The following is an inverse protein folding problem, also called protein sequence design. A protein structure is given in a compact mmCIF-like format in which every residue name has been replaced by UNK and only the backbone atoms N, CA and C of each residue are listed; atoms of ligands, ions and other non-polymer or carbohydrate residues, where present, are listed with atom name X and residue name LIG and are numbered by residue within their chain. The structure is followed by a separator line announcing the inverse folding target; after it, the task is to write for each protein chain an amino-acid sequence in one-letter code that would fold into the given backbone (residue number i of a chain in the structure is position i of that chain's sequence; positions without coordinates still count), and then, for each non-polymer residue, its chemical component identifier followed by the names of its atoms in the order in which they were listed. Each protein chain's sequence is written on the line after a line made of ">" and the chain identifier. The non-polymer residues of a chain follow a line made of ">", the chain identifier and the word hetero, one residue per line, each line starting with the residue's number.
data_IF_371334837642
#
_entry.id   IF_371334837642
#
_cell.length_a   1.000
_cell.length_b   1.000
_cell.length_c   1.000
_cell.angle_alpha   90.00
_cell.angle_beta   90.00
_cell.angle_gamma   90.00
#
_symmetry.space_group_name_H-M   'P 1'
#
loop_
_entity.id
_entity.type
_entity.pdbx_description
1 polymer ?
#
# COMPACT_ATOMS: atom_id res chain seq x y z
N UNK A 1 -26.37 21.30 -45.71
CA UNK A 1 -26.08 20.49 -46.75
C UNK A 1 -24.73 20.20 -47.32
N UNK A 2 -23.80 19.29 -46.65
CA UNK A 2 -22.59 18.71 -47.56
C UNK A 2 -22.23 17.21 -46.95
N UNK A 3 -22.80 16.03 -47.65
CA UNK A 3 -22.39 14.90 -46.79
C UNK A 3 -21.13 14.62 -47.69
N UNK A 4 -20.66 13.72 -47.07
CA UNK A 4 -19.31 12.62 -47.74
C UNK A 4 -19.40 11.83 -46.69
N UNK A 5 -19.86 10.33 -47.54
CA UNK A 5 -20.16 9.22 -47.31
C UNK A 5 -18.33 8.44 -48.17
N UNK A 6 -17.69 8.12 -47.52
CA UNK A 6 -17.08 7.07 -47.57
C UNK A 6 -17.03 5.55 -47.60
N UNK A 7 -17.42 4.86 -48.06
CA UNK A 7 -17.85 2.89 -47.68
C UNK A 7 -16.72 2.54 -48.53
N UNK A 8 -15.65 1.68 -47.79
CA UNK A 8 -14.68 0.50 -48.38
C UNK A 8 -15.21 -0.67 -47.69
N UNK A 9 -15.44 -1.35 -48.42
CA UNK A 9 -15.96 -2.98 -48.51
C UNK A 9 -14.74 -3.40 -47.74
N UNK A 10 -14.08 -4.40 -47.12
CA UNK A 10 -14.33 -6.04 -47.10
C UNK A 10 -13.53 -6.95 -47.34
N UNK A 11 -12.97 -7.33 -46.52
CA UNK A 11 -12.36 -8.51 -47.25
C UNK A 11 -12.50 -9.56 -45.64
N UNK A 12 -13.13 -10.68 -46.12
CA UNK A 12 -13.29 -11.80 -45.20
C UNK A 12 -12.34 -13.14 -45.85
N UNK A 13 -11.33 -13.11 -44.75
CA UNK A 13 -10.50 -14.29 -45.04
C UNK A 13 -10.42 -15.53 -44.21
N UNK A 14 -11.58 -16.47 -44.43
CA UNK A 14 -11.80 -17.84 -43.47
C UNK A 14 -10.47 -18.64 -43.70
N UNK A 15 -9.48 -19.30 -42.76
CA UNK A 15 -8.58 -20.20 -42.99
C UNK A 15 -9.19 -21.42 -42.15
N UNK A 16 -9.51 -22.60 -42.87
CA UNK A 16 -9.97 -23.84 -41.77
C UNK A 16 -8.92 -24.70 -42.55
N UNK A 17 -7.97 -25.33 -40.78
CA UNK A 17 -7.25 -26.41 -41.38
C UNK A 17 -7.69 -27.70 -39.95
N UNK A 18 -7.82 -28.57 -40.86
CA UNK A 18 -8.21 -30.11 -40.12
C UNK A 18 -7.16 -30.89 -39.53
N UNK A 19 -8.19 -31.31 -38.92
CA UNK A 19 -7.43 -32.77 -38.36
C UNK A 19 -6.83 -33.05 -36.99
N UNK A 20 -6.93 -33.51 -35.65
CA UNK A 20 -7.29 -35.02 -35.48
C UNK A 20 -7.53 -35.63 -34.32
N UNK A 21 -8.46 -36.25 -34.26
CA UNK A 21 -9.09 -36.52 -32.85
C UNK A 21 -8.35 -38.07 -32.84
N UNK A 22 -7.76 -38.47 -32.05
CA UNK A 22 -7.41 -39.63 -31.48
C UNK A 22 -6.89 -40.27 -30.22
N UNK A 23 -7.95 -40.24 -29.37
CA UNK A 23 -8.35 -41.28 -28.31
C UNK A 23 -7.51 -42.78 -28.57
N UNK A 24 -6.97 -43.35 -27.27
CA UNK A 24 -6.78 -44.72 -27.32
C UNK A 24 -5.84 -44.84 -25.89
N UNK A 25 -6.66 -45.52 -25.16
CA UNK A 25 -6.30 -46.20 -23.44
C UNK A 25 -5.83 -47.25 -24.04
N UNK A 26 -4.76 -48.17 -23.00
CA UNK A 26 -4.56 -49.33 -22.87
C UNK A 26 -3.21 -49.39 -22.42
N UNK A 27 -3.27 -50.29 -20.85
CA UNK A 27 -2.14 -50.49 -20.19
C UNK A 27 -1.62 -51.81 -20.54
N UNK A 28 -0.79 -52.23 -20.69
CA UNK A 28 -0.55 -54.09 -20.03
C UNK A 28 0.93 -53.86 -19.43
N UNK A 29 0.67 -55.02 -18.04
CA UNK A 29 1.99 -55.10 -17.42
C UNK A 29 2.17 -56.27 -18.03
N UNK A 30 3.74 -56.59 -18.00
CA UNK A 30 4.39 -57.79 -18.28
C UNK A 30 5.12 -58.78 -17.33
N UNK A 31 4.93 -59.08 -16.68
CA UNK A 31 5.72 -59.97 -15.80
C UNK A 31 6.98 -61.16 -15.80
N UNK A 32 8.09 -60.77 -15.44
CA UNK A 32 8.62 -62.02 -15.63
C UNK A 32 9.15 -63.79 -16.30
N UNK A 33 9.99 -64.36 -16.17
CA UNK A 33 10.21 -65.20 -15.41
C UNK A 33 12.05 -65.39 -15.02
N UNK A 34 12.46 -66.36 -14.05
CA UNK A 34 13.71 -67.01 -13.63
C UNK A 34 14.49 -66.66 -12.87
N UNK A 35 15.25 -67.62 -12.42
CA UNK A 35 15.15 -68.26 -11.46
C UNK A 35 16.27 -68.71 -10.59
N UNK A 36 15.69 -69.43 -9.00
CA UNK A 36 15.84 -70.36 -8.55
C UNK A 36 17.06 -70.21 -7.15
N UNK A 37 17.41 -70.50 -6.39
CA UNK A 37 16.76 -71.23 -5.06
C UNK A 37 17.30 -70.84 -3.46
N UNK A 38 16.64 -71.24 -2.80
CA UNK A 38 16.96 -72.08 -1.65
C UNK A 38 17.86 -71.78 -0.42
N UNK A 39 17.87 -72.02 0.93
CA UNK A 39 17.25 -71.13 2.13
C UNK A 39 18.34 -71.74 3.22
N UNK A 40 18.64 -71.36 4.03
CA UNK A 40 18.72 -71.61 5.63
C UNK A 40 20.25 -71.40 6.75
N UNK A 41 19.53 -70.92 7.58
CA UNK A 41 20.53 -70.75 9.24
C UNK A 41 20.10 -69.84 10.16
N UNK A 42 19.39 -70.44 11.29
CA UNK A 42 19.01 -69.78 12.41
C UNK A 42 20.16 -69.33 13.36
N UNK A 43 19.23 -68.01 14.35
CA UNK A 43 19.67 -68.14 15.61
C UNK A 43 20.91 -67.23 15.68
N UNK A 44 21.04 -65.54 16.75
CA UNK A 44 20.25 -65.59 18.45
C UNK A 44 20.28 -64.87 18.97
N UNK A 45 19.70 -64.14 20.10
CA UNK A 45 19.75 -63.90 20.91
C UNK A 45 19.65 -61.81 21.07
N UNK A 46 19.06 -61.31 21.50
CA UNK A 46 18.36 -61.15 23.36
C UNK A 46 19.57 -59.98 23.60
N UNK A 47 19.05 -59.34 24.31
CA UNK A 47 18.71 -58.54 25.32
C UNK A 47 17.71 -56.88 25.26
N UNK A 48 16.93 -57.36 26.28
CA UNK A 48 16.29 -56.31 27.25
C UNK A 48 15.98 -55.00 27.72
N UNK A 49 16.08 -54.07 27.50
CA UNK A 49 16.11 -52.65 28.00
C UNK A 49 14.62 -51.76 28.30
N UNK A 50 14.09 -52.16 29.67
CA UNK A 50 13.47 -51.18 30.18
C UNK A 50 12.21 -49.98 29.79
N UNK A 51 11.02 -50.74 30.51
CA UNK A 51 10.28 -49.58 30.83
C UNK A 51 10.06 -48.51 31.89
N UNK A 52 10.24 -47.49 31.93
CA UNK A 52 10.18 -46.01 33.22
C UNK A 52 8.84 -45.73 32.29
N UNK A 53 7.67 -45.47 33.68
CA UNK A 53 6.52 -44.94 33.84
C UNK A 53 6.31 -43.81 35.03
N UNK A 54 6.50 -42.64 34.51
CA UNK A 54 5.27 -41.70 35.30
C UNK A 54 6.48 -40.83 35.16
N UNK A 55 5.69 -39.38 34.93
CA UNK A 55 6.17 -37.51 35.32
C UNK A 55 5.24 -36.82 34.26
N UNK A 56 4.16 -36.79 34.28
CA UNK A 56 3.41 -35.79 33.80
C UNK A 56 3.72 -34.47 34.56
N UNK A 57 3.75 -33.18 32.98
CA UNK A 57 2.98 -31.77 33.66
C UNK A 57 3.11 -31.36 32.17
N UNK A 58 1.70 -31.16 31.94
CA UNK A 58 1.58 -29.73 30.97
C UNK A 58 2.15 -29.93 29.43
N UNK A 59 0.93 -30.22 28.46
CA UNK A 59 0.91 -30.37 27.00
C UNK A 59 0.09 -29.23 27.09
N UNK A 60 0.88 -28.11 27.04
CA UNK A 60 -0.26 -27.13 26.53
C UNK A 60 -0.59 -27.43 25.19
N UNK A 61 -1.78 -27.98 24.72
CA UNK A 61 -2.39 -27.88 23.38
C UNK A 61 -2.69 -26.51 23.18
N UNK A 62 -2.05 -25.84 22.71
CA UNK A 62 -2.46 -24.23 21.97
C UNK A 62 -3.50 -24.98 21.25
N UNK A 63 -4.85 -24.99 21.79
CA UNK A 63 -5.97 -24.95 20.74
C UNK A 63 -5.69 -23.53 19.50
N UNK A 64 -5.91 -23.87 18.95
CA UNK A 64 -5.41 -22.74 17.57
C UNK A 64 -7.36 -21.93 18.03
N UNK A 65 -6.65 -21.19 18.42
CA UNK A 65 -7.77 -20.13 18.65
C UNK A 65 -8.24 -19.42 17.48
N UNK A 66 -9.39 -20.06 16.84
CA UNK A 66 -10.02 -19.72 15.77
C UNK A 66 -10.77 -18.26 16.22
N UNK A 67 -10.23 -17.36 15.43
CA UNK A 67 -10.32 -15.57 15.38
C UNK A 67 -11.56 -15.30 14.86
N UNK A 68 -13.07 -15.50 16.26
CA UNK A 68 -13.94 -15.08 15.92
C UNK A 68 -14.01 -13.51 15.35
N UNK A 69 -14.73 -13.45 14.50
CA UNK A 69 -14.48 -12.39 13.52
C UNK A 69 -14.48 -10.57 14.61
N UNK A 70 -13.24 -9.71 13.96
CA UNK A 70 -12.97 -8.84 15.35
C UNK A 70 -14.18 -7.93 14.85
N UNK A 71 -14.42 -7.17 15.43
CA UNK A 71 -16.54 -6.50 14.67
C UNK A 71 -15.98 -5.18 14.18
N UNK A 72 -16.49 -5.52 13.12
CA UNK A 72 -16.26 -4.12 12.04
C UNK A 72 -16.47 -2.78 12.59
N UNK A 73 -15.61 -1.93 12.70
CA UNK A 73 -15.75 -0.68 13.52
C UNK A 73 -15.97 0.35 11.84
N UNK A 74 -17.40 1.26 12.24
CA UNK A 74 -17.57 1.96 11.47
C UNK A 74 -17.22 3.57 10.89
N UNK A 75 -16.39 4.18 10.03
CA UNK A 75 -15.27 5.10 10.24
C UNK A 75 -16.46 6.42 9.67
N UNK A 76 -15.59 7.17 9.63
CA UNK A 76 -15.87 8.64 10.04
C UNK A 76 -16.62 9.60 9.08
N UNK A 77 -16.79 8.58 7.97
CA UNK A 77 -18.17 9.03 6.92
C UNK A 77 -17.27 10.44 5.64
N UNK A 78 -15.59 10.11 6.05
CA UNK A 78 -14.73 11.04 4.77
C UNK A 78 -15.39 11.20 3.42
N UNK A 79 -15.96 9.87 3.00
CA UNK A 79 -16.21 10.31 1.37
C UNK A 79 -17.41 9.58 1.19
N UNK A 80 -19.10 10.15 2.22
CA UNK A 80 -19.78 9.81 2.06
C UNK A 80 -21.09 10.87 0.93
N UNK A 81 -20.21 12.22 0.77
CA UNK A 81 -20.35 12.97 -0.50
C UNK A 81 -20.40 12.76 -1.85
N UNK A 82 -18.86 11.84 -1.43
CA UNK A 82 -18.15 11.95 -3.08
C UNK A 82 -18.89 11.26 -4.12
N UNK A 83 -19.22 12.03 -5.11
CA UNK A 83 -19.96 11.34 -6.14
C UNK A 83 -19.06 10.52 -7.01
N UNK A 84 -19.86 9.84 -7.45
CA UNK A 84 -19.20 8.95 -8.88
C UNK A 84 -19.20 9.40 -10.17
N UNK A 85 -18.66 9.52 -11.20
CA UNK A 85 -18.80 9.33 -12.64
C UNK A 85 -20.45 9.48 -12.72
N UNK A 86 -20.67 10.13 -13.92
CA UNK A 86 -21.87 9.72 -14.93
C UNK A 86 -22.26 8.83 -14.96
N UNK A 87 -21.53 8.04 -15.82
CA UNK A 87 -21.34 6.27 -16.14
C UNK A 87 -20.15 6.40 -15.60
N UNK A 88 -20.54 5.21 -13.88
CA UNK A 88 -19.60 4.57 -13.74
C UNK A 88 -19.31 3.16 -14.10
N UNK A 89 -19.96 2.81 -14.84
CA UNK A 89 -19.77 1.72 -15.53
C UNK A 89 -18.93 1.88 -16.84
N UNK A 90 -18.63 2.61 -17.39
CA UNK A 90 -17.64 3.12 -18.38
C UNK A 90 -16.30 2.94 -17.76
N UNK A 91 -15.65 2.79 -16.82
CA UNK A 91 -14.52 2.42 -15.60
C UNK A 91 -14.47 1.02 -15.19
N UNK A 92 -13.25 0.49 -15.26
CA UNK A 92 -13.15 -0.82 -14.75
C UNK A 92 -12.59 -0.27 -13.36
N UNK A 93 -11.84 0.99 -13.37
CA UNK A 93 -10.96 1.29 -12.16
C UNK A 93 -11.81 2.15 -10.99
N UNK A 94 -12.25 2.46 -9.85
CA UNK A 94 -12.83 3.40 -9.16
C UNK A 94 -12.40 5.01 -9.46
N UNK A 95 -13.32 5.70 -9.51
CA UNK A 95 -13.45 6.95 -9.73
C UNK A 95 -13.98 7.89 -8.88
N UNK A 96 -13.51 8.63 -8.06
CA UNK A 96 -14.25 9.80 -8.08
C UNK A 96 -14.19 10.98 -8.71
N UNK A 97 -14.99 12.09 -8.44
CA UNK A 97 -15.08 13.42 -9.59
C UNK A 97 -15.69 13.57 -10.74
N UNK A 98 -16.07 14.84 -11.19
CA UNK A 98 -16.28 15.25 -12.46
C UNK A 98 -15.21 13.98 -13.82
N UNK A 99 -15.91 13.84 -14.71
CA UNK A 99 -15.29 12.97 -15.80
C UNK A 99 -15.08 14.15 -16.73
N UNK A 100 -15.71 15.31 -16.50
CA UNK A 100 -14.78 17.03 -17.62
C UNK A 100 -13.85 17.68 -16.24
N UNK A 101 -13.55 16.86 -15.69
CA UNK A 101 -12.38 17.56 -14.08
C UNK A 101 -10.66 17.12 -15.62
N UNK A 102 -10.41 18.73 -15.91
CA UNK A 102 -9.17 19.08 -16.70
C UNK A 102 -7.77 17.87 -16.01
N UNK A 103 -7.71 17.61 -14.56
CA UNK A 103 -7.05 16.74 -14.39
C UNK A 103 -7.43 15.73 -13.89
N UNK A 104 -6.81 14.66 -14.07
CA UNK A 104 -6.55 13.02 -13.67
C UNK A 104 -5.73 12.29 -12.70
N UNK A 105 -5.44 12.48 -11.57
CA UNK A 105 -4.76 12.04 -11.08
C UNK A 105 -5.07 9.76 -10.40
N UNK A 106 -3.82 9.50 -10.67
CA UNK A 106 -3.80 8.12 -10.13
C UNK A 106 -3.81 7.87 -8.94
N UNK A 107 -4.78 7.44 -7.84
CA UNK A 107 -3.99 6.82 -6.46
C UNK A 107 -3.20 5.54 -6.65
N UNK A 108 -1.97 5.31 -6.36
CA UNK A 108 -1.97 3.49 -6.44
C UNK A 108 -1.57 3.19 -4.81
N UNK A 109 -2.23 2.32 -4.55
CA UNK A 109 -2.27 1.92 -3.16
C UNK A 109 -2.67 0.15 -3.10
N UNK A 110 -1.85 0.22 -1.42
CA UNK A 110 -2.26 -1.48 -1.27
C UNK A 110 -3.26 -1.59 0.08
N UNK A 111 -3.81 -2.09 -0.17
CA UNK A 111 -5.48 -2.31 0.66
C UNK A 111 -5.06 -3.08 2.06
N UNK A 112 -3.82 -3.52 2.23
CA UNK A 112 -3.22 -4.07 3.62
C UNK A 112 -2.22 -3.01 4.26
N UNK A 113 -1.70 -1.97 3.32
CA UNK A 113 -0.54 -1.17 3.17
C UNK A 113 -1.00 0.12 4.66
N UNK A 114 -0.37 0.10 5.75
CA UNK A 114 -0.35 1.19 6.71
C UNK A 114 -0.14 2.39 6.69
N UNK A 115 0.48 2.75 5.04
CA UNK A 115 0.53 3.69 4.63
C UNK A 115 -0.43 4.16 3.68
N UNK A 116 -0.77 3.38 2.93
CA UNK A 116 -2.41 3.70 2.11
C UNK A 116 -3.15 3.83 3.35
N UNK A 117 -3.43 3.20 4.54
CA UNK A 117 -4.51 3.56 5.60
C UNK A 117 -4.69 5.21 5.95
N UNK A 118 -3.44 5.66 6.38
CA UNK A 118 -2.60 6.53 6.52
C UNK A 118 -3.24 7.95 5.92
N UNK A 119 -3.10 8.07 4.62
CA UNK A 119 -3.57 8.42 3.43
C UNK A 119 -4.70 8.59 3.38
N UNK A 120 -5.53 7.22 3.11
CA UNK A 120 -6.47 7.44 2.84
C UNK A 120 -7.87 8.28 4.64
N UNK A 121 -7.53 7.50 5.54
CA UNK A 121 -8.14 8.14 6.36
C UNK A 121 -7.29 9.56 7.09
N UNK A 122 -7.01 10.49 5.97
CA UNK A 122 -6.42 11.30 6.55
C UNK A 122 -6.32 12.09 5.25
N UNK A 123 -4.99 12.60 4.66
CA UNK A 123 -4.74 13.53 3.98
C UNK A 123 -5.60 13.59 2.01
N UNK A 124 -6.17 12.24 2.29
CA UNK A 124 -7.12 12.20 1.14
C UNK A 124 -8.41 12.57 0.84
N UNK A 125 -8.46 13.15 2.17
CA UNK A 125 -10.20 14.12 2.22
C UNK A 125 -10.03 15.46 2.02
N UNK A 126 -8.56 15.84 2.38
CA UNK A 126 -8.80 17.14 2.08
C UNK A 126 -7.99 17.77 0.33
N UNK A 127 -7.49 16.77 -0.50
CA UNK A 127 -7.21 16.74 -1.26
C UNK A 127 -8.72 16.31 -2.12
N UNK A 128 -9.55 15.65 -1.66
CA UNK A 128 -11.01 15.17 -1.88
C UNK A 128 -11.60 16.57 -2.01
N UNK A 129 -11.91 17.45 -0.34
CA UNK A 129 -12.57 18.02 -0.60
C UNK A 129 -12.39 19.95 -1.46
N UNK A 130 -10.48 19.84 -2.05
CA UNK A 130 -10.38 21.04 -2.17
C UNK A 130 -9.69 20.99 -3.91
N UNK A 131 -9.84 19.71 -4.52
CA UNK A 131 -9.76 18.94 -5.90
C UNK A 131 -11.34 18.36 -6.26
N UNK A 132 -11.33 17.70 -5.88
CA UNK A 132 -12.54 16.70 -6.42
C UNK A 132 -13.93 16.94 -6.41
N UNK A 133 -14.53 17.54 -5.29
CA UNK A 133 -15.25 18.43 -4.71
C UNK A 133 -15.65 19.68 -6.10
N UNK A 134 -15.23 20.16 -6.25
CA UNK A 134 -14.75 21.47 -7.21
C UNK A 134 -14.71 21.14 -8.58
N UNK A 135 -14.75 19.84 -8.63
CA UNK A 135 -14.42 19.73 -10.34
C UNK A 135 -13.08 19.38 -11.09
N UNK A 136 -12.13 19.28 -9.95
CA UNK A 136 -10.84 20.39 -10.62
C UNK A 136 -10.02 19.21 -10.58
N UNK A 137 -10.36 18.00 -10.10
CA UNK A 137 -9.27 16.60 -10.59
C UNK A 137 -10.43 15.28 -10.12
N UNK A 138 -10.48 14.60 -11.29
CA UNK A 138 -11.12 13.20 -11.04
C UNK A 138 -9.66 11.92 -10.38
N UNK A 139 -9.75 11.60 -9.25
CA UNK A 139 -8.89 10.39 -8.86
C UNK A 139 -9.51 8.95 -9.17
N UNK A 140 -8.39 8.42 -9.63
CA UNK A 140 -8.83 6.86 -9.99
C UNK A 140 -8.07 6.37 -9.34
N UNK A 141 -8.47 4.92 -8.41
CA UNK A 141 -7.91 4.48 -7.44
C UNK A 141 -7.35 2.64 -7.94
N UNK A 142 -5.85 2.48 -7.79
CA UNK A 142 -5.23 1.38 -8.65
C UNK A 142 -4.72 0.86 -7.75
N UNK A 143 -4.95 -0.80 -7.36
CA UNK A 143 -4.50 -1.35 -5.98
C UNK A 143 -3.20 -1.61 -6.50
N UNK A 144 -1.99 -2.01 -6.12
CA UNK A 144 -0.80 -2.31 -6.21
C UNK A 144 -0.75 -3.66 -5.23
N UNK A 145 -1.29 -4.69 -6.00
CA UNK A 145 -1.29 -6.32 -4.76
C UNK A 145 -0.42 -6.75 -5.33
N UNK A 146 0.82 -6.90 -5.90
CA UNK A 146 2.13 -7.87 -6.27
C UNK A 146 3.72 -6.94 -5.79
N UNK A 147 4.23 -8.00 -5.41
CA UNK A 147 5.69 -7.25 -5.92
C UNK A 147 6.57 -8.80 -5.44
N UNK A 148 7.55 -8.42 -6.59
CA UNK A 148 8.34 -9.81 -7.07
C UNK A 148 7.26 -11.33 -7.28
N UNK A 149 5.98 -11.05 -7.50
CA UNK A 149 5.61 -12.09 -8.40
C UNK A 149 4.81 -12.76 -6.58
N UNK A 150 5.24 -11.65 -5.59
CA UNK A 150 4.11 -12.26 -4.21
C UNK A 150 3.09 -11.06 -3.81
N UNK A 151 2.15 -11.45 -3.00
CA UNK A 151 1.30 -10.28 -2.83
C UNK A 151 1.80 -9.40 -1.88
N UNK A 152 2.08 -7.49 -1.87
CA UNK A 152 2.68 -7.25 -1.81
C UNK A 152 2.64 -6.87 -0.01
N UNK A 153 1.31 -6.60 0.34
CA UNK A 153 1.62 -6.85 1.56
C UNK A 153 1.17 -7.67 2.48
N UNK A 154 1.35 -9.08 2.09
CA UNK A 154 1.13 -10.69 2.30
C UNK A 154 0.01 -10.79 0.82
N UNK A 155 0.31 -12.45 1.56
CA UNK A 155 -0.54 -13.47 0.73
C UNK A 155 -2.20 -12.92 -0.03
N UNK A 156 -2.77 -12.33 0.67
CA UNK A 156 -3.72 -12.39 0.67
C UNK A 156 -4.39 -10.66 0.47
N UNK A 157 -3.68 -9.98 0.03
CA UNK A 157 -3.17 -8.04 -0.72
C UNK A 157 -3.99 -8.71 -2.30
N UNK A 158 -3.87 -9.82 -3.08
CA UNK A 158 -4.20 -9.47 -4.43
C UNK A 158 -5.93 -10.01 -4.08
N UNK A 159 -6.43 -10.62 -2.99
CA UNK A 159 -7.64 -10.71 -2.84
C UNK A 159 -8.83 -9.40 -2.49
N UNK A 160 -8.10 -8.82 -1.58
CA UNK A 160 -8.24 -7.37 -1.08
C UNK A 160 -8.49 -6.78 -2.44
N UNK A 161 -7.60 -6.46 -3.15
CA UNK A 161 -7.40 -5.89 -4.69
C UNK A 161 -8.59 -6.19 -5.65
N UNK A 162 -8.97 -7.24 -5.78
CA UNK A 162 -10.19 -8.04 -6.28
C UNK A 162 -11.47 -7.71 -5.98
N UNK A 163 -11.87 -7.48 -4.44
CA UNK A 163 -13.22 -7.33 -3.89
C UNK A 163 -13.22 -5.34 -4.36
N UNK A 164 -12.25 -4.55 -3.76
CA UNK A 164 -12.02 -3.19 -4.44
C UNK A 164 -12.62 -3.54 -6.16
N UNK A 165 -12.14 -4.07 -6.66
CA UNK A 165 -12.75 -3.97 -8.09
C UNK A 165 -14.12 -4.63 -8.31
N UNK A 166 -14.08 -5.52 -7.56
CA UNK A 166 -15.99 -6.01 -7.59
C UNK A 166 -17.05 -5.59 -6.93
N UNK A 167 -16.88 -4.58 -5.85
CA UNK A 167 -17.32 -3.22 -5.32
C UNK A 167 -17.67 -2.79 -6.62
N UNK A 168 -16.99 -1.86 -6.73
CA UNK A 168 -16.60 -0.84 -8.07
C UNK A 168 -17.55 -1.31 -9.12
N UNK A 169 -17.68 -2.45 -9.62
CA UNK A 169 -18.18 -2.95 -10.97
C UNK A 169 -19.71 -3.36 -10.90
N UNK A 170 -20.00 -3.60 -9.59
CA UNK A 170 -21.14 -3.99 -9.21
C UNK A 170 -21.88 -3.12 -8.10
N UNK A 171 -21.99 -2.05 -7.79
CA UNK A 171 -22.07 -1.47 -6.28
C UNK A 171 -21.09 -0.05 -6.34
N UNK A 172 -21.28 1.32 -7.55
CA UNK A 172 -20.32 2.34 -7.72
C UNK A 172 -20.86 3.62 -6.68
N UNK A 173 -22.29 3.07 -6.16
CA UNK A 173 -22.46 4.52 -5.25
C UNK A 173 -21.86 4.10 -4.33
N UNK A 174 -21.85 2.75 -3.66
CA UNK A 174 -21.41 2.50 -2.32
C UNK A 174 -19.73 2.48 -2.28
N UNK A 175 -19.29 2.37 -3.42
CA UNK A 175 -17.81 1.94 -3.12
C UNK A 175 -16.52 2.85 -2.31
N UNK A 176 -17.00 4.71 -2.60
CA UNK A 176 -16.16 5.25 -1.59
C UNK A 176 -16.30 4.70 -0.07
N UNK A 177 -17.83 4.71 0.37
CA UNK A 177 -18.13 3.52 1.81
C UNK A 177 -17.51 2.57 2.16
N UNK A 178 -17.25 2.05 1.05
CA UNK A 178 -16.98 0.69 1.30
C UNK A 178 -15.08 1.12 1.73
N UNK A 179 -15.02 1.73 0.68
CA UNK A 179 -13.46 1.94 0.71
C UNK A 179 -12.57 2.39 1.86
N UNK A 180 -13.91 3.60 2.91
CA UNK A 180 -13.33 3.74 3.97
C UNK A 180 -13.59 2.71 5.23
N UNK A 181 -14.27 2.29 4.59
CA UNK A 181 -14.80 0.49 6.40
C UNK A 181 -13.53 0.03 5.36
N UNK A 182 -12.98 -0.46 4.61
CA UNK A 182 -11.38 -1.22 4.39
C UNK A 182 -10.67 -0.88 5.16
N UNK A 183 -10.17 0.68 4.61
CA UNK A 183 -9.05 1.01 5.10
C UNK A 183 -9.48 1.45 6.56
N UNK A 184 -10.40 1.84 7.40
CA UNK A 184 -10.40 1.81 8.81
C UNK A 184 -10.28 0.20 9.47
N UNK A 185 -11.01 -0.98 9.32
CA UNK A 185 -10.94 -2.29 9.68
C UNK A 185 -9.64 -3.09 8.90
N UNK A 186 -8.42 -2.75 8.20
CA UNK A 186 -7.44 -2.83 8.24
C UNK A 186 -6.72 -3.76 9.10
N UNK A 187 -6.31 -5.14 8.57
CA UNK A 187 -5.33 -5.60 9.23
C UNK A 187 -4.14 -6.12 8.34
N UNK A 188 -2.87 -5.83 9.32
CA UNK A 188 -1.91 -6.44 8.39
C UNK A 188 -1.42 -7.93 8.63
N UNK A 189 -2.56 -8.81 9.55
CA UNK A 189 -2.16 -9.85 9.66
C UNK A 189 -2.99 -11.16 8.31
N UNK A 190 -1.77 -12.17 7.83
CA UNK A 190 -1.82 -12.52 6.96
C UNK A 190 -3.41 -13.60 6.85
N UNK A 191 -3.84 -13.64 5.80
CA UNK A 191 -4.86 -14.46 6.01
C UNK A 191 -6.34 -13.54 6.78
N UNK A 192 -6.10 -12.11 7.04
CA UNK A 192 -7.39 -11.54 7.29
C UNK A 192 -8.27 -11.28 6.02
N UNK A 193 -7.79 -10.76 5.23
CA UNK A 193 -8.81 -10.64 4.01
C UNK A 193 -9.41 -11.68 3.01
N UNK A 194 -9.73 -12.49 4.13
CA UNK A 194 -10.70 -13.60 3.35
C UNK A 194 -12.10 -12.78 2.40
N UNK A 195 -12.42 -14.18 2.06
CA UNK A 195 -13.57 -13.38 0.79
C UNK A 195 -14.85 -12.94 1.51
N UNK A 196 -14.78 -14.14 2.81
CA UNK A 196 -15.85 -13.69 4.15
C UNK A 196 -15.99 -12.45 5.07
N UNK A 197 -14.69 -12.28 5.49
CA UNK A 197 -14.52 -10.71 5.86
C UNK A 197 -14.58 -9.22 4.79
N UNK A 198 -13.85 -9.93 3.64
CA UNK A 198 -14.26 -8.77 2.63
C UNK A 198 -15.69 -8.56 2.20
N UNK A 199 -16.66 -9.58 2.61
CA UNK A 199 -17.49 -9.44 1.77
C UNK A 199 -18.08 -8.80 3.18
N UNK A 200 -18.40 -9.44 4.33
CA UNK A 200 -18.77 -8.45 5.66
C UNK A 200 -18.57 -7.06 5.61
N UNK A 201 -17.80 -7.06 5.30
CA UNK A 201 -16.99 -5.14 5.59
C UNK A 201 -17.99 -4.38 4.43
N UNK A 202 -18.00 -5.02 3.34
CA UNK A 202 -18.65 -4.34 2.05
C UNK A 202 -20.29 -4.67 2.68
N UNK A 203 -20.72 -5.51 3.16
CA UNK A 203 -22.21 -5.58 3.95
C UNK A 203 -22.60 -4.71 4.56
N UNK A 204 -21.51 -3.92 6.23
CA UNK A 204 -21.83 -3.25 6.67
C UNK A 204 -21.51 -1.64 5.96
N UNK A 205 -20.61 -1.35 5.29
CA UNK A 205 -20.72 -0.25 3.95
C UNK A 205 -22.14 0.45 3.49
N UNK A 206 -22.68 -1.42 3.44
CA UNK A 206 -24.25 -0.58 2.64
C UNK A 206 -24.32 -1.44 0.97
N UNK A 207 -23.31 -1.56 0.44
CA UNK A 207 -22.37 -2.79 -0.44
C UNK A 207 -23.68 -3.66 -0.93
N UNK A 208 -24.33 -3.50 -2.20
CA UNK A 208 -25.32 -4.29 -2.56
C UNK A 208 -24.94 -5.35 -3.89
N UNK A 209 -25.47 -6.34 -3.73
CA UNK A 209 -25.02 -7.21 -4.47
C UNK A 209 -24.15 -8.43 -4.78
N UNK A 210 -24.35 -8.24 -2.92
CA UNK A 210 -23.10 -9.18 -2.48
C UNK A 210 -22.66 -10.37 -3.01
N UNK A 211 -23.76 -11.43 -2.69
CA UNK A 211 -22.99 -12.52 -3.68
C UNK A 211 -22.66 -13.04 -4.69
N UNK A 212 -22.99 -11.93 -5.98
CA UNK A 212 -22.31 -11.48 -7.40
C UNK A 212 -20.65 -11.69 -6.70
N UNK A 213 -20.20 -10.31 -5.82
CA UNK A 213 -19.14 -9.93 -5.61
C UNK A 213 -18.58 -11.47 -4.60
N UNK A 214 -18.98 -12.11 -3.79
CA UNK A 214 -18.20 -13.01 -3.12
C UNK A 214 -17.83 -13.89 -4.27
N UNK A 215 -18.70 -14.57 -4.97
CA UNK A 215 -18.48 -14.75 -6.35
C UNK A 215 -17.00 -14.48 -7.24
N UNK A 216 -17.02 -13.37 -7.81
CA UNK A 216 -16.43 -12.96 -8.47
C UNK A 216 -14.98 -12.41 -8.04
N UNK A 217 -15.00 -12.33 -6.61
CA UNK A 217 -13.59 -12.29 -5.42
C UNK A 217 -12.90 -13.69 -5.50
N UNK A 218 -13.63 -14.68 -5.04
CA UNK A 218 -13.27 -16.35 -5.10
C UNK A 218 -13.17 -16.89 -6.28
N UNK A 219 -13.74 -16.38 -7.87
CA UNK A 219 -13.38 -16.70 -9.15
C UNK A 219 -11.98 -16.15 -10.26
N UNK A 220 -11.26 -14.96 -8.69
CA UNK A 220 -10.69 -14.31 -9.27
C UNK A 220 -10.73 -13.42 -10.40
N UNK A 221 -12.28 -12.70 -10.87
CA UNK A 221 -12.46 -12.35 -12.10
C UNK A 221 -11.77 -10.95 -12.33
N UNK A 222 -11.12 -10.34 -11.51
CA UNK A 222 -10.58 -9.06 -11.83
C UNK A 222 -9.15 -9.38 -11.92
N UNK A 223 -8.32 -10.63 -12.26
CA UNK A 223 -6.97 -10.99 -11.94
C UNK A 223 -6.46 -9.73 -12.94
N UNK A 224 -6.89 -9.81 -14.31
CA UNK A 224 -6.52 -9.02 -15.47
C UNK A 224 -6.44 -7.66 -15.32
N UNK A 225 -7.19 -6.90 -14.44
CA UNK A 225 -7.41 -5.86 -14.18
C UNK A 225 -5.78 -5.58 -13.45
N UNK A 226 -5.71 -6.16 -12.43
CA UNK A 226 -4.47 -6.43 -11.03
C UNK A 226 -3.10 -6.26 -11.94
N UNK A 227 -3.23 -7.32 -13.08
CA UNK A 227 -1.83 -7.07 -13.88
C UNK A 227 -1.80 -6.49 -14.81
N UNK A 228 -2.77 -5.61 -15.17
CA UNK A 228 -2.82 -4.58 -15.90
C UNK A 228 -2.26 -3.55 -15.12
N UNK A 229 -2.46 -3.52 -13.92
CA UNK A 229 -2.17 -2.21 -13.45
C UNK A 229 -0.65 -2.49 -12.49
N UNK A 230 -0.35 -3.94 -12.03
CA UNK A 230 1.04 -3.81 -12.04
C UNK A 230 2.02 -4.06 -13.38
N UNK A 231 1.56 -4.35 -14.53
CA UNK A 231 2.71 -3.90 -15.72
C UNK A 231 3.05 -2.14 -16.06
N UNK A 232 2.45 -1.15 -15.25
CA UNK A 232 2.30 -0.27 -15.24
C UNK A 232 3.76 0.73 -14.00
N UNK A 233 3.82 -0.26 -12.78
CA UNK A 233 4.15 0.02 -11.97
C UNK A 233 5.65 0.15 -11.86
N UNK A 234 6.34 -1.08 -12.94
CA UNK A 234 7.47 -0.41 -13.40
C UNK A 234 7.99 0.48 -14.09
N UNK A 235 7.17 0.99 -15.22
CA UNK A 235 7.04 2.49 -16.26
C UNK A 235 7.15 3.87 -14.80
N UNK A 236 6.28 3.64 -14.03
CA UNK A 236 6.51 4.57 -12.98
C UNK A 236 6.89 4.44 -11.85
N UNK A 237 8.02 4.59 -11.36
CA UNK A 237 8.87 3.95 -10.38
C UNK A 237 7.98 4.27 -8.87
N UNK A 238 7.40 3.25 -8.67
CA UNK A 238 6.34 3.73 -7.50
C UNK A 238 7.05 2.33 -6.72
N UNK A 239 8.24 2.54 -5.83
CA UNK A 239 8.89 1.98 -4.91
C UNK A 239 8.22 1.61 -3.70
N UNK A 240 6.99 2.09 -3.34
CA UNK A 240 6.26 2.05 -2.28
C UNK A 240 4.63 2.64 -2.67
N UNK A 241 3.87 2.31 -1.90
CA UNK A 241 2.95 3.18 -1.90
C UNK A 241 2.20 3.48 -0.82
N UNK A 242 1.77 4.72 -0.43
CA UNK A 242 0.66 5.54 -1.76
C UNK A 242 1.54 6.07 -2.52
N UNK A 243 0.93 6.38 -3.87
CA UNK A 243 1.76 6.94 -4.27
C UNK A 243 0.33 7.89 -5.82
N UNK A 244 0.08 9.31 -5.41
CA UNK A 244 -0.28 10.03 -6.42
C UNK A 244 0.20 10.35 -7.49
N UNK A 245 -0.05 9.54 -8.75
CA UNK A 245 0.63 10.10 -10.39
C UNK A 245 -0.15 10.95 -11.38
N UNK A 246 0.20 12.36 -11.64
CA UNK A 246 0.12 12.96 -12.82
C UNK A 246 0.53 13.14 -14.11
N UNK A 247 0.41 12.93 -14.86
CA UNK A 247 0.99 13.18 -16.22
C UNK A 247 2.56 12.09 -16.37
N UNK A 248 2.23 10.97 -15.08
CA UNK A 248 3.53 10.00 -14.95
C UNK A 248 4.37 10.03 -13.86
N UNK A 249 4.15 11.17 -12.99
CA UNK A 249 4.90 11.64 -12.22
C UNK A 249 4.58 11.69 -10.58
N UNK A 250 5.43 10.12 -9.78
CA UNK A 250 4.67 9.97 -8.87
C UNK A 250 5.17 11.26 -7.68
N UNK A 251 4.04 11.26 -7.13
CA UNK A 251 4.41 12.27 -5.17
C UNK A 251 4.14 11.08 -4.52
N UNK A 252 4.46 11.18 -3.16
CA UNK A 252 4.41 10.60 -1.98
C UNK A 252 3.44 10.61 -0.86
N UNK A 253 1.82 10.76 -1.16
CA UNK A 253 1.48 11.87 -0.40
C UNK A 253 1.27 11.64 0.75
N UNK A 254 1.71 10.80 1.90
CA UNK A 254 1.49 10.11 3.07
C UNK A 254 3.09 11.10 3.69
N UNK A 255 4.31 10.97 3.29
CA UNK A 255 5.45 11.25 3.66
C UNK A 255 6.13 12.77 2.99
N UNK A 256 5.26 13.36 2.16
CA UNK A 256 5.36 14.66 1.27
C UNK A 256 4.33 15.10 0.96
N UNK A 257 2.84 15.72 2.01
CA UNK A 257 1.33 16.09 1.31
C UNK A 257 2.14 17.16 0.30
N UNK A 258 2.79 18.44 1.20
CA UNK A 258 3.03 19.58 -0.03
C UNK A 258 3.53 19.55 -1.33
N UNK A 259 4.40 18.02 -1.66
CA UNK A 259 4.66 18.30 -3.14
C UNK A 259 3.09 17.40 -3.57
N UNK A 260 2.69 16.84 -3.26
CA UNK A 260 1.12 16.54 -3.81
C UNK A 260 0.36 17.64 -4.30
N UNK A 261 0.36 18.42 -3.22
CA UNK A 261 -0.41 19.85 -3.65
C UNK A 261 -0.18 20.74 -4.53
N UNK A 262 1.06 20.12 -4.37
CA UNK A 262 2.18 21.45 -5.50
C UNK A 262 2.32 20.79 -6.72
N UNK A 263 2.35 19.72 -6.99
CA UNK A 263 1.76 18.91 -8.34
C UNK A 263 0.21 18.79 -8.99
N UNK A 264 -0.58 18.77 -7.80
CA UNK A 264 -2.12 18.82 -8.39
C UNK A 264 -2.52 20.62 -8.81
N UNK A 265 -1.45 21.58 -8.25
CA UNK A 265 -1.72 22.73 -8.36
C UNK A 265 -0.92 23.19 -9.88
N UNK A 266 0.41 22.51 -9.79
CA UNK A 266 1.13 22.63 -11.18
C UNK A 266 0.30 22.36 -12.42
N UNK A 267 -0.59 21.50 -12.33
CA UNK A 267 -0.90 20.29 -13.58
C UNK A 267 -2.67 20.55 -13.96
N UNK A 268 -2.85 21.80 -12.54
CA UNK A 268 -4.06 22.73 -12.78
C UNK A 268 -3.79 24.50 -13.28
N UNK A 269 -2.20 24.23 -13.84
CA UNK A 269 -1.58 26.05 -13.78
C UNK A 269 -2.03 27.00 -12.41
N UNK A 270 -2.28 26.26 -11.53
CA UNK A 270 -2.31 27.72 -10.24
C UNK A 270 -0.39 27.28 -9.91
N UNK A 271 -0.31 28.99 -9.45
CA UNK A 271 0.50 29.30 -8.57
C UNK A 271 0.78 28.33 -7.48
N UNK A 272 1.98 27.45 -7.55
CA UNK A 272 2.16 26.88 -5.94
C UNK A 272 3.18 28.44 -5.01
N UNK A 273 2.08 28.59 -4.19
CA UNK A 273 2.95 29.28 -3.12
C UNK A 273 4.08 28.42 -2.91
N UNK A 274 5.07 29.81 -2.53
CA UNK A 274 6.66 29.11 -2.05
C UNK A 274 6.64 28.06 -0.62
N UNK A 275 6.97 27.35 -0.86
CA UNK A 275 7.43 26.62 0.25
C UNK A 275 8.12 27.28 1.72
N UNK A 276 7.12 27.36 2.59
CA UNK A 276 8.33 27.94 3.70
C UNK A 276 8.38 26.83 4.63
N UNK A 277 9.20 25.56 3.83
CA UNK A 277 9.95 24.12 4.93
C UNK A 277 11.27 24.78 4.48
N UNK A 278 12.53 25.08 5.01
CA UNK A 278 14.15 24.59 5.59
C UNK A 278 14.66 23.75 4.19
N UNK A 279 15.52 24.27 3.08
CA UNK A 279 16.33 23.36 2.48
C UNK A 279 17.78 23.28 3.61
N UNK A 280 17.38 21.36 4.01
CA UNK A 280 18.26 21.19 4.47
C UNK A 280 19.45 20.73 3.29
N UNK A 281 20.52 21.84 2.96
CA UNK A 281 21.61 21.94 2.09
C UNK A 281 22.49 20.85 2.23
N UNK A 282 22.90 19.87 1.98
CA UNK A 282 23.43 18.77 2.47
C UNK A 282 24.53 19.02 1.35
N UNK A 283 25.82 20.32 1.86
CA UNK A 283 27.02 20.19 0.87
C UNK A 283 27.56 19.27 1.42
N UNK A 284 27.87 18.22 0.25
CA UNK A 284 28.85 17.33 0.34
C UNK A 284 30.62 18.32 -0.17
N UNK A 285 31.47 18.26 1.28
CA UNK A 285 32.63 18.46 0.23
C UNK A 285 33.60 17.95 0.17
N UNK A 286 33.91 18.05 -0.79
CA UNK A 286 34.91 17.00 -1.86
C UNK A 286 36.74 17.31 -1.75
N UNK A 287 37.04 17.24 -0.68
CA UNK A 287 38.59 17.10 -0.64
C UNK A 287 39.23 16.45 0.95
N UNK A 288 39.96 15.57 0.29
CA UNK A 288 40.48 14.49 1.25
C UNK A 288 41.45 15.25 2.32
N UNK A 289 41.72 14.44 3.71
CA UNK A 289 42.44 14.35 4.52
C UNK A 289 42.14 15.58 6.00
N UNK A 290 42.50 15.22 7.18
CA UNK A 290 42.03 15.36 8.26
C UNK A 290 42.67 16.21 9.81
N UNK A 291 42.68 17.44 9.86
CA UNK A 291 43.06 18.19 10.98
C UNK A 291 41.91 18.49 11.98
N UNK A 292 41.79 18.56 12.81
CA UNK A 292 42.19 19.46 14.49
C UNK A 292 40.49 20.43 14.57
N UNK A 293 40.58 20.22 15.42
CA UNK A 293 39.88 21.39 16.18
C UNK A 293 38.37 22.06 15.63
N UNK A 294 37.02 21.63 16.48
CA UNK A 294 35.95 22.17 16.89
C UNK A 294 35.56 23.79 17.05
N UNK A 295 34.78 24.59 16.06
CA UNK A 295 34.24 25.62 16.52
C UNK A 295 33.20 26.04 15.37
N UNK A 296 32.07 25.72 15.25
CA UNK A 296 31.18 25.72 14.45
C UNK A 296 30.09 26.67 14.99
N UNK A 297 30.50 28.46 14.17
CA UNK A 297 29.73 29.33 14.52
C UNK A 297 28.80 30.05 13.29
N UNK A 298 27.98 29.48 13.42
CA UNK A 298 26.81 29.65 12.12
C UNK A 298 26.13 30.85 12.55
N UNK A 299 26.66 31.57 11.20
CA UNK A 299 26.05 32.90 11.43
C UNK A 299 25.22 32.80 9.97
N UNK A 300 23.40 33.28 10.14
CA UNK A 300 22.70 33.89 8.92
C UNK A 300 22.18 35.05 9.17
N UNK A 301 22.32 35.79 8.27
CA UNK A 301 21.58 36.74 7.45
C UNK A 301 20.05 36.87 7.00
N UNK A 302 19.45 37.32 7.36
CA UNK A 302 18.07 37.96 6.99
C UNK A 302 17.44 38.77 7.73
N UNK A 303 17.27 39.67 5.96
CA UNK A 303 16.56 41.03 6.42
C UNK A 303 17.17 42.30 7.46
N UNK A 304 18.43 41.96 7.46
CA UNK A 304 19.22 43.18 7.90
C UNK A 304 19.56 43.41 9.50
N UNK A 305 19.23 42.29 10.11
CA UNK A 305 19.37 41.74 11.38
C UNK A 305 20.32 40.77 11.80
N UNK A 306 21.71 40.98 12.01
CA UNK A 306 22.70 39.92 12.77
C UNK A 306 21.99 39.59 14.18
N UNK A 307 21.91 37.84 14.32
CA UNK A 307 21.84 37.36 15.44
C UNK A 307 22.86 36.36 15.77
N UNK A 308 23.53 36.51 16.61
CA UNK A 308 24.14 35.15 17.41
C UNK A 308 23.89 34.42 18.44
N UNK A 309 23.67 33.25 18.31
CA UNK A 309 22.93 32.28 19.25
C UNK A 309 24.83 31.77 19.73
N UNK A 310 25.52 31.89 20.53
CA UNK A 310 26.41 30.96 21.20
C UNK A 310 25.86 29.48 21.88
N UNK A 311 25.75 28.93 21.51
CA UNK A 311 25.66 27.27 22.29
C UNK A 311 26.59 27.18 23.81
N UNK A 312 26.16 27.05 25.30
CA UNK A 312 26.84 26.42 25.91
C UNK A 312 27.28 25.58 26.22
N UNK A 313 28.41 25.15 25.94
CA UNK A 313 29.16 23.70 25.97
C UNK A 313 28.98 23.24 27.75
N UNK A 314 28.46 22.14 28.33
CA UNK A 314 28.30 21.47 29.23
C UNK A 314 29.41 21.32 29.26
N UNK A 315 30.80 20.95 30.13
CA UNK A 315 30.82 19.76 30.55
C UNK A 315 31.33 19.09 31.05
N UNK A 316 30.99 17.70 31.55
CA UNK A 316 30.62 16.79 32.36
C UNK A 316 32.15 16.01 32.72
N UNK A 317 32.40 16.81 34.19
CA UNK A 317 33.30 15.76 34.81
C UNK A 317 33.18 15.00 35.68
N UNK A 318 33.39 13.40 35.59
CA UNK A 318 33.16 12.54 36.14
C UNK A 318 34.42 12.67 37.29
N UNK A 319 33.34 12.91 38.67
CA UNK A 319 34.09 12.66 40.14
C UNK A 319 33.71 12.50 40.67
N UNK A 320 34.13 11.49 41.90
CA UNK A 320 33.18 10.30 42.47
C UNK A 320 32.79 10.78 44.02
N UNK A 321 31.88 10.19 44.64
CA UNK A 321 31.82 10.39 46.07
C UNK A 321 30.50 11.68 46.43
N UNK A 322 29.56 11.15 47.01
CA UNK A 322 28.60 11.63 48.20
C UNK A 322 27.73 12.76 47.20
N UNK A 323 26.40 12.39 47.70
CA UNK A 323 25.05 12.74 48.00
C UNK A 323 24.32 14.41 48.24
N UNK A 324 23.61 14.19 47.22
CA UNK A 324 22.76 15.41 47.81
C UNK A 324 22.48 16.41 46.30
N UNK A 325 21.25 16.30 46.06
CA UNK A 325 20.76 17.06 44.31
C UNK A 325 20.02 18.32 45.38
N UNK A 326 20.48 19.34 44.81
CA UNK A 326 19.68 20.50 45.03
C UNK A 326 20.13 21.21 43.72
N UNK A 327 18.43 21.92 42.87
CA UNK A 327 18.41 22.23 41.77
C UNK A 327 18.24 23.86 42.22
N UNK A 328 19.19 24.44 41.77
CA UNK A 328 19.21 25.93 41.30
C UNK A 328 18.62 26.40 39.65
N UNK A 329 17.81 27.07 39.66
CA UNK A 329 17.28 27.21 38.49
C UNK A 329 17.48 29.00 38.47
N UNK A 330 18.38 29.72 37.38
CA UNK A 330 18.84 30.59 36.72
C UNK A 330 18.13 30.90 35.50
N UNK A 331 17.46 32.10 35.80
CA UNK A 331 16.61 32.83 34.56
C UNK A 331 17.77 33.93 33.59
N UNK A 332 17.75 33.55 31.94
CA UNK A 332 18.52 34.53 31.35
C UNK A 332 18.07 35.52 31.66
N UNK A 333 18.86 36.99 31.78
CA UNK A 333 18.73 38.61 31.16
C UNK A 333 18.73 38.97 29.87
N UNK A 334 17.73 39.21 29.01
CA UNK A 334 18.15 40.08 27.79
C UNK A 334 18.45 41.28 28.00
N UNK A 335 19.78 41.86 27.39
CA UNK A 335 20.33 42.74 27.07
C UNK A 335 20.23 43.46 25.66
N UNK A 336 19.26 44.27 25.56
CA UNK A 336 19.53 44.90 24.72
C UNK A 336 20.27 46.07 23.79
N UNK A 337 20.75 45.50 23.19
CA UNK A 337 22.40 47.19 22.61
C UNK A 337 21.99 47.47 21.60
N UNK A 338 20.80 48.81 21.22
CA UNK A 338 20.66 49.81 19.90
C UNK A 338 21.79 50.01 19.53
N UNK A 339 22.91 50.14 18.36
CA UNK A 339 23.62 50.92 17.57
C UNK A 339 23.03 51.71 16.62
N UNK A 340 23.02 52.85 16.74
CA UNK A 340 22.74 53.56 15.01
C UNK A 340 24.04 54.24 14.33
N UNK A 341 23.72 54.17 13.44
CA UNK A 341 24.80 54.10 12.26
C UNK A 341 25.49 53.43 11.87
#
# INVERSE_FOLDING_TARGET
>A
MKTSRRTILGLVGAGLSVGAAGCSAFSNSSSNPGETADPGGTAGDDATTVKDDRGGSESTTDEEEGTTPEKIESPEGLYESVGVPSDPSGFTYARMGSEDAPVTATVYGGWKCPHTQRFVLGFLGDIVTDYVEPGDVTLEFRAVAYRNGEGFHGPDEPRAARAGLAVWNNDPDSYWTFFEYMFQNRSGVDGWATTETLVRIAAEAGVENLDTIESEIADGKYQQEIEKTMEKVPEIPIPAVPRVVVDGEPTAPTARPNRTIAQLDAALGRESEPDETTDETTTTTSDGSPTGEDSDETTTTTGGTTTTSGDTTTTTTEDSTTSGTATTTTTPETTNTTTSE
#
